data_IF_343869411353
#
_entry.id   IF_343869411353
#
_cell.length_a   1.000
_cell.length_b   1.000
_cell.length_c   1.000
_cell.angle_alpha   90.00
_cell.angle_beta   90.00
_cell.angle_gamma   90.00
#
_symmetry.space_group_name_H-M   'P 1'
#
loop_
_entity.id
_entity.type
_entity.pdbx_description
1 polymer ?
#
# COMPACT_ATOMS: atom_id res chain seq x y z
N UNK A 1 -20.42 9.19 6.18
CA UNK A 1 -20.37 10.53 5.76
C UNK A 1 -19.59 10.82 4.40
N UNK A 2 -19.37 10.67 3.58
CA UNK A 2 -18.75 10.65 2.19
C UNK A 2 -17.83 12.13 2.28
N UNK A 3 -16.85 11.80 2.09
CA UNK A 3 -15.67 13.13 2.09
C UNK A 3 -16.05 13.72 1.22
N UNK A 4 -16.49 14.67 0.52
CA UNK A 4 -16.75 15.21 -0.58
C UNK A 4 -15.10 15.63 -0.76
N UNK A 5 -15.11 14.91 -2.00
CA UNK A 5 -13.31 15.27 -2.63
C UNK A 5 -13.09 16.45 -3.52
N UNK A 6 -12.75 17.40 -2.70
CA UNK A 6 -12.54 18.80 -2.68
C UNK A 6 -11.52 18.86 -4.47
N UNK A 7 -11.85 19.25 -5.43
CA UNK A 7 -11.09 19.47 -6.47
C UNK A 7 -10.04 20.60 -6.27
N UNK A 8 -10.15 21.82 -5.39
CA UNK A 8 -9.29 22.14 -5.24
C UNK A 8 -8.28 22.08 -4.37
N UNK A 9 -8.34 21.37 -3.61
CA UNK A 9 -7.59 20.56 -2.52
C UNK A 9 -6.53 19.36 -3.16
N UNK A 10 -6.69 18.71 -4.33
CA UNK A 10 -6.06 18.28 -5.21
C UNK A 10 -5.07 18.83 -6.21
N UNK A 11 -5.73 20.01 -6.59
CA UNK A 11 -4.66 20.83 -7.62
C UNK A 11 -3.86 21.49 -6.14
N UNK A 12 -4.38 21.93 -5.47
CA UNK A 12 -3.28 22.69 -4.30
C UNK A 12 -1.79 21.84 -4.13
N UNK A 13 -2.18 20.60 -3.81
CA UNK A 13 -1.14 19.36 -3.55
C UNK A 13 -0.62 18.48 -5.05
N UNK A 14 -0.75 19.52 -6.21
CA UNK A 14 0.00 18.96 -7.29
C UNK A 14 -0.57 18.05 -7.95
N UNK A 15 -1.80 17.80 -7.58
CA UNK A 15 -2.00 16.19 -8.28
C UNK A 15 -2.56 15.68 -9.81
N UNK A 16 -2.80 16.78 -10.24
CA UNK A 16 -2.83 17.47 -12.03
C UNK A 16 -1.35 16.97 -12.67
N UNK A 17 -0.37 17.25 -12.16
CA UNK A 17 1.31 17.05 -12.46
C UNK A 17 0.82 15.80 -13.29
N UNK A 18 1.33 15.26 -14.56
CA UNK A 18 2.32 14.09 -15.05
C UNK A 18 3.37 14.29 -15.62
N UNK A 19 3.87 13.26 -16.43
CA UNK A 19 5.50 13.37 -16.52
C UNK A 19 5.48 13.85 -18.43
N UNK A 20 6.24 13.70 -18.42
CA UNK A 20 6.98 14.71 -20.17
C UNK A 20 6.14 13.60 -20.77
N UNK A 21 5.69 14.60 -22.17
CA UNK A 21 4.43 13.82 -23.29
C UNK A 21 5.88 12.75 -24.16
N UNK A 22 7.29 13.00 -24.33
CA UNK A 22 8.05 11.80 -24.76
C UNK A 22 7.97 10.78 -23.86
N UNK A 23 7.49 10.59 -22.34
CA UNK A 23 7.61 9.01 -21.92
C UNK A 23 6.14 8.71 -21.27
N UNK A 24 4.81 9.30 -22.07
CA UNK A 24 3.73 9.08 -21.46
C UNK A 24 3.61 7.58 -22.56
N UNK A 25 2.38 7.11 -21.18
CA UNK A 25 1.84 5.80 -21.85
C UNK A 25 0.47 6.23 -22.85
N UNK A 26 0.16 5.87 -24.07
CA UNK A 26 -1.15 6.00 -24.56
C UNK A 26 -2.32 6.03 -24.19
N UNK A 27 -1.92 4.46 -23.89
CA UNK A 27 -3.79 3.93 -22.84
C UNK A 27 -4.12 5.11 -21.39
N UNK A 28 -2.93 6.00 -21.11
CA UNK A 28 -3.21 7.03 -20.35
C UNK A 28 -4.19 7.96 -21.13
N UNK A 29 -4.21 8.22 -21.94
CA UNK A 29 -5.32 9.41 -23.09
C UNK A 29 -6.53 9.74 -22.45
N UNK A 30 -7.47 8.39 -21.66
CA UNK A 30 -8.68 8.83 -21.27
C UNK A 30 -8.69 9.61 -20.10
N UNK A 31 -7.34 9.76 -19.05
CA UNK A 31 -7.13 10.41 -18.19
C UNK A 31 -6.58 11.82 -18.15
N UNK A 32 -6.25 12.03 -19.05
CA UNK A 32 -5.04 13.46 -19.89
C UNK A 32 -6.44 14.90 -20.02
N UNK A 33 -6.07 15.65 -19.25
CA UNK A 33 -6.88 16.63 -19.93
C UNK A 33 -6.30 17.39 -20.84
N UNK A 34 -4.94 17.95 -20.78
CA UNK A 34 -4.56 18.21 -22.00
C UNK A 34 -2.81 18.33 -21.00
N UNK A 35 -2.19 19.55 -22.54
CA UNK A 35 -0.53 19.22 -22.52
C UNK A 35 -0.39 20.99 -22.49
N UNK A 36 0.77 20.82 -21.58
CA UNK A 36 1.32 22.31 -21.50
C UNK A 36 2.96 22.62 -20.87
N UNK A 37 3.21 22.86 -21.18
CA UNK A 37 4.66 23.25 -21.83
C UNK A 37 5.52 21.86 -21.87
N UNK A 38 5.23 20.67 -22.63
CA UNK A 38 5.40 19.62 -22.78
C UNK A 38 5.60 18.63 -21.45
N UNK A 39 4.61 18.78 -20.00
CA UNK A 39 4.18 18.24 -19.81
C UNK A 39 2.30 17.55 -20.12
N UNK A 40 2.22 16.19 -19.51
CA UNK A 40 0.64 16.03 -19.67
C UNK A 40 0.08 16.93 -18.15
N UNK A 41 -1.24 17.15 -18.34
CA UNK A 41 -1.81 17.45 -17.03
C UNK A 41 -3.00 16.54 -16.98
N UNK A 42 -3.06 15.97 -15.70
CA UNK A 42 -4.10 14.91 -15.14
C UNK A 42 -5.86 15.60 -15.16
N UNK A 43 -6.91 15.10 -15.62
CA UNK A 43 -8.02 15.26 -15.46
C UNK A 43 -8.37 15.03 -13.87
N UNK A 44 -8.51 15.80 -13.04
CA UNK A 44 -8.69 16.32 -11.50
C UNK A 44 -10.11 15.61 -11.48
N UNK A 45 -10.82 16.02 -12.36
CA UNK A 45 -12.58 15.48 -12.16
C UNK A 45 -12.48 13.85 -11.98
N UNK A 46 -11.92 12.99 -13.04
CA UNK A 46 -11.73 11.73 -13.47
C UNK A 46 -10.75 11.21 -12.00
N UNK A 47 -10.42 11.87 -11.67
CA UNK A 47 -9.13 11.46 -10.13
C UNK A 47 -9.91 11.59 -8.83
N UNK A 48 -10.55 12.65 -9.07
CA UNK A 48 -11.96 12.37 -7.69
C UNK A 48 -13.11 11.05 -7.53
N UNK A 49 -13.25 10.87 -9.13
CA UNK A 49 -14.58 9.68 -9.46
C UNK A 49 -14.25 8.30 -9.34
N UNK A 50 -12.34 8.56 -9.76
CA UNK A 50 -11.97 7.14 -9.16
C UNK A 50 -11.49 7.00 -8.22
N UNK A 51 -11.12 8.18 -7.04
CA UNK A 51 -10.84 7.80 -5.79
C UNK A 51 -12.12 7.54 -5.22
N UNK A 52 -13.04 7.94 -5.25
CA UNK A 52 -14.47 7.71 -4.78
C UNK A 52 -14.66 6.18 -4.80
N UNK A 53 -15.01 5.48 -6.51
CA UNK A 53 -14.87 3.87 -6.55
C UNK A 53 -14.09 3.42 -5.75
N UNK A 54 -12.38 3.78 -6.27
CA UNK A 54 -11.48 2.31 -4.96
C UNK A 54 -11.88 2.75 -3.91
N UNK A 55 -12.12 3.76 -2.70
CA UNK A 55 -12.92 4.06 -1.62
C UNK A 55 -13.57 3.06 -1.25
N UNK A 56 -14.96 3.08 -2.10
CA UNK A 56 -16.09 2.41 -1.80
C UNK A 56 -15.61 0.64 -1.99
N UNK A 57 -14.86 0.12 -2.78
CA UNK A 57 -13.83 -1.42 -2.63
C UNK A 57 -13.25 -1.52 -1.90
N UNK A 58 -12.51 -0.68 -1.63
CA UNK A 58 -11.61 -1.24 -0.01
C UNK A 58 -12.21 -0.48 1.06
N UNK A 59 -13.46 0.03 1.60
CA UNK A 59 -14.62 -0.07 2.84
C UNK A 59 -15.09 -1.40 2.77
N UNK A 60 -15.47 -1.93 1.56
CA UNK A 60 -16.30 -3.34 1.78
C UNK A 60 -14.78 -4.38 1.56
N UNK A 61 -13.62 -4.32 0.99
CA UNK A 61 -12.82 -5.18 1.40
C UNK A 61 -12.45 -5.70 2.86
N UNK A 62 -12.12 -4.05 3.40
CA UNK A 62 -11.98 -4.12 4.79
C UNK A 62 -12.85 -4.35 5.95
N UNK A 63 -14.11 -3.98 5.60
CA UNK A 63 -15.25 -4.48 6.51
C UNK A 63 -14.95 -5.81 6.57
N UNK A 64 -14.87 -6.77 5.38
CA UNK A 64 -15.02 -8.09 5.52
C UNK A 64 -13.29 -8.91 6.36
N UNK A 65 -13.34 -7.53 6.95
CA UNK A 65 -11.87 -8.66 8.04
C UNK A 65 -10.64 -8.50 7.11
N UNK A 66 -10.59 -8.29 5.76
CA UNK A 66 -9.31 -8.37 5.35
C UNK A 66 -8.44 -7.11 5.25
N UNK A 67 -7.34 -7.51 5.15
CA UNK A 67 -5.99 -6.74 5.49
C UNK A 67 -5.49 -6.15 3.59
N UNK A 68 -5.07 -4.58 3.55
CA UNK A 68 -4.88 -3.95 2.84
C UNK A 68 -3.40 -3.67 2.36
N UNK A 69 -2.54 -4.35 2.05
CA UNK A 69 -1.19 -4.18 1.55
C UNK A 69 -0.61 -3.05 0.96
N UNK A 70 -0.11 -1.99 1.69
CA UNK A 70 0.76 -1.05 0.69
C UNK A 70 2.32 -1.18 0.66
N UNK A 71 2.15 -0.94 -1.16
CA UNK A 71 3.38 -0.68 -1.38
C UNK A 71 4.44 0.46 -1.75
N UNK A 72 4.92 1.03 -1.75
CA UNK A 72 5.62 2.38 -2.30
C UNK A 72 7.07 1.95 -2.07
N UNK A 73 8.04 1.85 -3.27
CA UNK A 73 9.56 2.08 -2.78
C UNK A 73 10.20 3.38 -3.24
N UNK A 74 9.19 3.87 -3.53
CA UNK A 74 9.64 5.25 -4.34
C UNK A 74 9.84 6.27 -3.28
N UNK A 75 11.49 6.56 -2.93
CA UNK A 75 11.84 7.57 -2.18
C UNK A 75 10.98 9.25 -1.59
N UNK A 76 10.13 9.84 -2.70
CA UNK A 76 9.15 10.21 -2.00
C UNK A 76 8.22 9.62 -1.64
N UNK A 77 7.47 9.05 -1.77
CA UNK A 77 6.73 8.04 -1.12
C UNK A 77 6.59 7.21 -0.10
N UNK A 78 7.71 6.73 0.41
CA UNK A 78 8.18 5.78 1.45
C UNK A 78 7.99 5.94 2.77
N UNK A 79 8.19 7.78 2.88
CA UNK A 79 7.43 8.07 4.70
C UNK A 79 6.17 8.27 4.78
N UNK A 80 5.61 8.68 3.95
CA UNK A 80 4.25 9.04 3.54
C UNK A 80 3.48 7.90 4.27
N UNK A 81 3.82 6.80 3.10
CA UNK A 81 3.12 5.80 3.08
C UNK A 81 3.75 5.02 4.31
N UNK A 82 4.37 4.46 5.02
CA UNK A 82 4.79 3.76 6.50
C UNK A 82 3.89 4.69 7.51
N UNK A 83 3.83 5.99 7.33
CA UNK A 83 2.97 6.49 8.60
C UNK A 83 1.75 6.58 8.11
N UNK A 84 1.03 6.60 6.95
CA UNK A 84 -0.32 6.40 7.10
C UNK A 84 -0.70 5.36 6.98
N UNK A 85 -0.28 3.94 6.57
CA UNK A 85 -0.59 2.88 6.52
C UNK A 85 -0.32 2.21 8.23
N UNK A 86 0.52 2.88 8.75
CA UNK A 86 0.44 2.54 10.51
C UNK A 86 -0.29 3.11 11.24
N UNK A 87 -1.38 4.28 10.75
CA UNK A 87 -2.00 4.76 11.25
C UNK A 87 -3.47 4.27 11.22
N UNK A 88 -3.48 3.34 10.20
CA UNK A 88 -4.48 2.27 10.30
C UNK A 88 -4.58 1.12 9.90
N UNK A 89 -3.10 0.86 10.80
CA UNK A 89 -2.78 -0.59 11.02
C UNK A 89 -2.72 -1.59 10.40
N UNK A 90 -2.41 -0.89 9.14
CA UNK A 90 -2.16 -1.73 7.81
C UNK A 90 -1.36 -2.36 7.17
N UNK A 91 -0.30 -3.42 6.58
CA UNK A 91 1.14 -3.68 6.57
C UNK A 91 1.35 -2.92 5.51
N UNK A 92 2.56 -2.89 5.23
CA UNK A 92 3.42 -2.14 4.43
C UNK A 92 4.56 -2.58 3.75
N UNK A 93 5.10 -2.22 2.49
CA UNK A 93 6.42 -2.50 2.13
C UNK A 93 6.79 -1.10 1.54
N UNK A 94 8.23 -0.26 2.04
CA UNK A 94 8.84 0.83 1.45
C UNK A 94 10.15 0.83 1.14
N UNK A 95 11.00 -0.42 1.29
CA UNK A 95 11.84 -1.09 1.18
C UNK A 95 12.33 -1.35 -0.03
N UNK A 96 12.29 -2.59 -0.20
CA UNK A 96 12.49 -3.13 -1.42
C UNK A 96 11.21 -4.79 -1.69
N UNK A 97 10.75 -4.47 -2.77
CA UNK A 97 10.05 -5.91 -2.57
C UNK A 97 10.62 -7.26 -2.86
N UNK A 98 10.59 -8.10 -2.21
CA UNK A 98 11.19 -9.35 -2.17
C UNK A 98 10.55 -9.82 -3.32
N UNK A 99 10.95 -10.69 -4.24
CA UNK A 99 10.18 -11.05 -5.49
C UNK A 99 9.75 -12.66 -4.60
N UNK A 100 8.73 -12.81 -4.66
CA UNK A 100 7.72 -13.78 -4.14
C UNK A 100 6.77 -13.77 -2.86
N UNK A 101 6.84 -12.32 -3.00
CA UNK A 101 6.57 -12.19 -1.92
C UNK A 101 4.63 -12.53 -1.26
N UNK A 102 4.09 -12.60 -2.58
CA UNK A 102 3.08 -13.20 -2.91
C UNK A 102 2.85 -14.20 -2.76
N UNK A 103 3.93 -15.19 -4.11
CA UNK A 103 3.84 -16.43 -4.56
C UNK A 103 4.52 -17.06 -3.99
N UNK A 104 5.49 -17.01 -2.98
CA UNK A 104 6.22 -17.93 -2.20
C UNK A 104 5.52 -17.61 -0.83
N UNK A 105 4.65 -16.66 -0.05
CA UNK A 105 4.42 -16.51 0.84
C UNK A 105 5.02 -17.80 1.79
N UNK A 106 5.25 -18.65 1.82
CA UNK A 106 5.42 -19.64 2.85
C UNK A 106 6.82 -19.36 3.33
N UNK A 107 7.88 -18.69 1.96
CA UNK A 107 8.87 -18.54 2.46
C UNK A 107 9.23 -17.10 3.20
N UNK A 108 8.37 -16.31 2.97
CA UNK A 108 8.49 -14.88 3.11
C UNK A 108 8.18 -15.34 4.84
N UNK A 109 7.02 -15.98 5.10
CA UNK A 109 6.80 -16.51 6.75
C UNK A 109 8.09 -16.91 7.27
N UNK A 110 8.67 -17.91 6.85
CA UNK A 110 9.76 -18.51 7.50
C UNK A 110 11.12 -17.39 7.97
N UNK A 111 11.17 -16.60 6.87
CA UNK A 111 11.99 -15.51 7.16
C UNK A 111 11.64 -14.23 8.45
N UNK A 112 10.41 -13.49 8.72
CA UNK A 112 9.77 -13.49 9.45
C UNK A 112 9.77 -14.17 10.96
N UNK A 113 9.50 -15.36 10.86
CA UNK A 113 10.14 -16.46 11.74
C UNK A 113 11.35 -16.43 12.02
N UNK A 114 12.54 -16.44 11.32
CA UNK A 114 13.73 -16.13 11.68
C UNK A 114 13.90 -15.23 12.52
N UNK A 115 13.49 -14.22 12.04
CA UNK A 115 13.50 -12.53 12.94
C UNK A 115 12.69 -13.14 14.14
N UNK A 116 11.84 -13.42 14.80
CA UNK A 116 11.09 -13.32 15.61
C UNK A 116 12.14 -14.51 16.72
N UNK A 117 12.73 -15.55 16.17
CA UNK A 117 13.64 -16.60 16.63
C UNK A 117 14.89 -15.73 17.09
N UNK A 118 15.83 -14.54 16.41
CA UNK A 118 16.66 -13.70 16.64
C UNK A 118 16.47 -13.25 18.28
N UNK A 119 14.92 -12.48 18.05
CA UNK A 119 14.53 -11.77 19.15
C UNK A 119 14.23 -12.47 20.20
N UNK A 120 13.97 -13.97 20.55
CA UNK A 120 14.00 -15.01 21.17
C UNK A 120 15.50 -15.52 21.91
N UNK A 121 16.08 -15.54 20.60
CA UNK A 121 17.54 -16.02 21.68
C UNK A 121 18.14 -14.65 22.34
N UNK A 122 18.10 -13.50 22.08
CA UNK A 122 17.83 -12.23 22.87
C UNK A 122 17.89 -12.50 23.98
N UNK A 123 16.22 -12.78 24.29
CA UNK A 123 15.46 -12.46 25.09
C UNK A 123 16.03 -14.12 26.50
N UNK A 124 16.30 -15.14 25.52
CA UNK A 124 17.11 -16.21 26.49
C UNK A 124 18.37 -16.53 26.94
N UNK A 125 18.89 -15.33 26.51
CA UNK A 125 20.15 -15.18 27.09
C UNK A 125 21.08 -16.07 26.23
N UNK A 126 20.69 -16.87 25.44
CA UNK A 126 21.21 -17.96 24.37
C UNK A 126 22.53 -16.85 23.48
N UNK A 127 22.05 -15.58 23.12
CA UNK A 127 22.79 -14.79 22.17
C UNK A 127 24.38 -14.24 22.98
N UNK A 128 23.94 -14.56 24.11
CA UNK A 128 25.53 -14.11 24.99
C UNK A 128 26.68 -14.87 24.80
N UNK A 129 26.05 -16.14 24.91
CA UNK A 129 26.93 -17.32 24.44
C UNK A 129 27.63 -17.65 23.50
N UNK A 130 27.25 -16.99 22.13
CA UNK A 130 28.04 -16.80 21.05
C UNK A 130 29.24 -15.98 20.69
N UNK A 131 30.20 -16.27 19.66
CA UNK A 131 31.24 -15.51 19.38
C UNK A 131 31.04 -14.11 18.86
N UNK A 132 32.15 -13.25 18.95
CA UNK A 132 31.96 -11.51 18.71
C UNK A 132 31.25 -11.60 16.91
N UNK A 133 31.99 -12.45 16.78
CA UNK A 133 31.54 -12.92 15.23
C UNK A 133 30.14 -13.26 14.84
N UNK A 134 29.69 -14.20 15.25
CA UNK A 134 28.18 -14.67 15.26
C UNK A 134 27.38 -13.54 15.18
N UNK A 135 27.52 -13.36 16.69
CA UNK A 135 26.93 -11.98 17.06
C UNK A 135 26.64 -11.04 16.20
N UNK A 136 27.44 -10.36 15.51
CA UNK A 136 27.82 -9.33 14.16
C UNK A 136 26.89 -9.75 13.12
N UNK A 137 27.09 -11.32 12.95
CA UNK A 137 26.56 -11.45 11.64
C UNK A 137 24.74 -11.60 11.69
N UNK A 138 24.40 -12.37 13.18
CA UNK A 138 23.33 -11.81 13.48
C UNK A 138 22.65 -11.09 13.45
N UNK A 139 23.03 -9.65 14.14
CA UNK A 139 22.94 -8.24 14.18
C UNK A 139 22.17 -7.93 12.68
N UNK A 140 23.31 -8.11 11.76
CA UNK A 140 22.78 -7.26 10.57
C UNK A 140 22.00 -7.96 10.13
N UNK A 141 21.84 -9.67 9.77
CA UNK A 141 20.61 -10.41 9.63
C UNK A 141 19.63 -9.70 9.77
N UNK A 142 19.15 -9.42 11.55
CA UNK A 142 18.07 -9.09 12.04
C UNK A 142 17.26 -7.81 11.37
N UNK A 143 18.63 -6.64 11.90
CA UNK A 143 18.80 -5.18 10.74
C UNK A 143 17.61 -5.56 9.39
N UNK A 144 18.32 -6.57 8.60
CA UNK A 144 17.79 -6.64 6.83
C UNK A 144 16.69 -7.14 7.20
N UNK A 145 16.47 -7.83 8.06
CA UNK A 145 15.13 -8.61 7.91
C UNK A 145 13.69 -7.72 8.88
N UNK A 146 14.46 -6.66 9.69
CA UNK A 146 13.33 -5.90 9.84
C UNK A 146 13.02 -4.53 9.16
N UNK A 147 14.32 -4.14 8.22
CA UNK A 147 14.04 -2.96 7.55
C UNK A 147 13.00 -3.86 6.31
N UNK A 148 13.25 -4.70 6.15
CA UNK A 148 12.41 -5.56 5.43
C UNK A 148 11.03 -5.97 4.86
N UNK A 149 11.18 -6.42 5.97
CA UNK A 149 9.97 -7.34 6.57
C UNK A 149 9.09 -7.44 7.57
N UNK A 150 9.65 -5.92 8.75
CA UNK A 150 9.17 -6.02 10.03
C UNK A 150 7.86 -5.40 9.92
N UNK A 151 7.65 -4.71 8.38
CA UNK A 151 6.06 -3.71 8.72
C UNK A 151 4.90 -4.86 8.22
N UNK A 152 5.02 -6.33 8.05
CA UNK A 152 4.72 -7.60 7.46
C UNK A 152 4.45 -8.37 8.54
N UNK A 153 5.05 -8.07 9.89
CA UNK A 153 5.34 -9.35 10.40
C UNK A 153 4.29 -9.56 10.86
N UNK A 154 3.61 -9.33 11.44
CA UNK A 154 2.11 -9.47 11.69
C UNK A 154 1.14 -10.27 10.74
N UNK A 155 1.18 -10.26 9.83
CA UNK A 155 1.01 -10.67 8.45
C UNK A 155 0.46 -12.11 8.07
N UNK A 156 -0.59 -13.17 9.12
CA UNK A 156 -0.65 -14.13 8.71
C UNK A 156 -1.14 -15.20 7.35
N UNK A 157 -1.91 -14.24 6.75
CA UNK A 157 -2.45 -14.86 5.11
C UNK A 157 -2.10 -13.65 4.37
N UNK A 158 -2.43 -13.88 3.08
CA UNK A 158 -2.34 -13.32 1.97
C UNK A 158 -3.15 -11.77 2.37
N UNK A 159 -2.60 -10.66 1.57
CA UNK A 159 -3.68 -9.89 1.70
C UNK A 159 -4.98 -9.76 0.65
N UNK A 160 -6.34 -9.28 1.13
CA UNK A 160 -7.05 -8.93 1.04
C UNK A 160 -6.91 -8.20 -0.62
N UNK A 161 -6.13 -6.96 -0.55
CA UNK A 161 -5.54 -6.17 -1.49
C UNK A 161 -4.48 -5.43 -1.54
N UNK A 162 -4.28 -4.96 -2.48
CA UNK A 162 -2.88 -4.20 -2.15
C UNK A 162 -3.07 -2.53 -3.40
N UNK A 163 -2.62 -1.91 -2.13
CA UNK A 163 -2.50 -0.66 -2.81
C UNK A 163 -1.26 -0.07 -3.38
N UNK A 164 -0.84 0.32 -4.47
CA UNK A 164 0.64 0.81 -4.89
C UNK A 164 0.39 2.19 -5.06
N UNK A 165 1.82 2.54 -5.17
CA UNK A 165 2.14 3.82 -5.27
C UNK A 165 3.06 3.75 -6.83
N UNK A 166 3.49 4.13 -7.97
CA UNK A 166 4.18 4.28 -8.86
C UNK A 166 3.64 2.40 -9.43
N UNK A 167 3.36 1.92 -10.78
CA UNK A 167 3.42 0.48 -10.98
C UNK A 167 4.05 0.35 -11.83
N UNK A 168 4.76 1.35 -12.55
CA UNK A 168 6.52 0.68 -13.16
C UNK A 168 7.25 0.73 -12.70
N UNK A 169 7.40 1.18 -11.54
CA UNK A 169 8.22 0.82 -10.31
C UNK A 169 7.73 -0.71 -9.68
N UNK A 170 6.70 -0.78 -9.24
CA UNK A 170 5.91 -2.12 -8.78
C UNK A 170 5.70 -3.20 -9.49
N UNK A 171 6.03 -3.11 -10.55
CA UNK A 171 5.87 -3.96 -11.64
C UNK A 171 6.16 -5.20 -11.36
N UNK A 172 7.04 -5.73 -10.49
CA UNK A 172 7.01 -7.24 -10.02
C UNK A 172 5.67 -7.76 -8.97
N UNK A 173 5.28 -6.50 -8.06
CA UNK A 173 4.01 -6.67 -7.36
C UNK A 173 2.69 -6.57 -8.00
N UNK A 174 2.37 -5.78 -9.28
CA UNK A 174 1.58 -5.98 -9.71
C UNK A 174 1.32 -7.04 -10.44
N UNK A 175 2.32 -7.71 -11.15
CA UNK A 175 2.53 -9.18 -11.73
C UNK A 175 2.10 -10.53 -10.68
N UNK A 176 2.58 -10.25 -9.37
CA UNK A 176 2.74 -11.34 -8.49
C UNK A 176 0.84 -11.49 -8.16
N UNK A 177 0.56 -10.09 -8.06
CA UNK A 177 -0.91 -9.97 -7.65
C UNK A 177 -1.77 -10.51 -8.73
N UNK A 178 -1.85 -9.88 -9.49
CA UNK A 178 -2.37 -10.60 -11.02
C UNK A 178 -1.91 -12.18 -11.08
N UNK A 179 -1.31 -12.82 -10.44
CA UNK A 179 -1.11 -14.26 -10.85
C UNK A 179 -2.03 -14.77 -9.80
N UNK A 180 -2.56 -13.89 -8.69
CA UNK A 180 -2.89 -14.42 -7.20
C UNK A 180 -4.45 -14.34 -7.50
N UNK A 181 -4.68 -13.33 -8.67
CA UNK A 181 -6.28 -12.47 -8.71
C UNK A 181 -6.52 -11.87 -6.99
N UNK A 182 -5.57 -11.39 -6.75
CA UNK A 182 -5.53 -9.92 -5.85
C UNK A 182 -5.95 -8.91 -6.55
N UNK A 183 -7.21 -8.09 -6.32
CA UNK A 183 -7.01 -7.11 -6.65
C UNK A 183 -6.13 -5.73 -6.34
N UNK A 184 -5.66 -4.97 -6.96
CA UNK A 184 -5.43 -3.77 -7.48
C UNK A 184 -5.54 -2.34 -7.19
N UNK A 185 -5.19 -1.60 -6.23
CA UNK A 185 -5.44 -0.09 -6.48
C UNK A 185 -4.27 0.00 -6.46
N UNK A 186 -4.36 1.20 -7.30
CA UNK A 186 -3.15 1.90 -7.65
C UNK A 186 -3.09 3.98 -7.62
N UNK A 187 -1.61 4.36 -7.57
CA UNK A 187 -2.15 5.89 -8.06
C UNK A 187 -1.11 5.46 -9.41
N UNK A 188 -1.57 5.62 -10.43
CA UNK A 188 -0.74 5.63 -11.78
C UNK A 188 -0.90 7.03 -12.45
N UNK A 189 0.82 7.50 -12.66
CA UNK A 189 0.80 8.65 -13.17
C UNK A 189 0.72 8.25 -15.00
N UNK A 190 1.12 9.94 -15.41
CA UNK A 190 0.83 9.72 -17.10
C UNK A 190 1.63 8.88 -17.67
N UNK A 191 3.11 8.12 -17.04
CA UNK A 191 4.00 7.06 -17.89
C UNK A 191 3.67 6.02 -17.71
N UNK A 192 2.69 5.22 -17.32
CA UNK A 192 2.65 3.94 -16.33
C UNK A 192 1.31 3.63 -16.80
N UNK A 193 0.76 2.14 -17.55
CA UNK A 193 -0.48 1.49 -17.71
C UNK A 193 -1.73 1.00 -16.99
N UNK A 194 -2.48 1.69 -17.47
CA UNK A 194 -3.95 1.74 -16.49
C UNK A 194 -4.41 0.30 -16.29
N UNK A 195 -4.16 -0.46 -17.52
CA UNK A 195 -4.86 -1.74 -17.76
C UNK A 195 -3.98 -2.63 -16.79
N UNK A 196 -3.20 -2.27 -15.92
CA UNK A 196 -2.33 -3.98 -15.43
C UNK A 196 -2.91 -3.59 -13.69
N UNK A 197 -3.93 -3.02 -13.75
CA UNK A 197 -4.59 -2.53 -11.95
C UNK A 197 -6.30 -2.63 -12.10
N UNK A 198 -6.79 -2.89 -11.57
CA UNK A 198 -8.51 -2.80 -11.29
C UNK A 198 -8.82 -1.85 -10.77
N UNK A 199 -7.96 -1.06 -10.16
CA UNK A 199 -8.76 0.41 -9.54
C UNK A 199 -7.73 1.32 -9.56
N UNK A 200 -8.03 1.91 -10.88
CA UNK A 200 -6.53 3.14 -11.25
C UNK A 200 -7.08 4.95 -10.00
N UNK A 201 -6.27 5.27 -9.54
CA UNK A 201 -5.96 6.20 -9.19
C UNK A 201 -5.14 7.41 -9.83
N UNK A 202 -5.57 8.21 -11.38
CA UNK A 202 -5.04 8.95 -12.15
C UNK A 202 -4.10 9.72 -11.39
N UNK A 203 -3.05 9.96 -10.70
CA UNK A 203 -2.47 10.92 -9.59
C UNK A 203 -1.22 11.03 -10.53
N UNK A 204 -0.56 12.55 -9.81
CA UNK A 204 1.00 12.55 -9.55
C UNK A 204 1.71 11.72 -8.77
N UNK A 205 2.89 10.77 -9.17
CA UNK A 205 3.26 9.78 -8.13
C UNK A 205 4.62 10.52 -7.62
N UNK A 206 5.18 11.38 -7.97
CA UNK A 206 6.58 12.34 -8.17
C UNK A 206 6.25 13.15 -6.86
N UNK A 207 5.46 13.87 -6.64
CA UNK A 207 5.04 14.88 -5.37
C UNK A 207 4.51 14.23 -4.23
N UNK A 208 5.38 14.40 -3.02
CA UNK A 208 4.73 13.85 -1.81
C UNK A 208 3.60 14.29 -0.93
N UNK A 209 3.18 15.54 -1.54
CA UNK A 209 2.28 16.43 -1.30
C UNK A 209 0.87 15.31 -2.04
N UNK A 210 0.78 15.39 -3.43
CA UNK A 210 0.01 14.56 -4.05
C UNK A 210 -0.08 12.86 -3.44
N UNK A 211 1.27 12.86 -2.87
CA UNK A 211 0.66 10.98 -2.13
C UNK A 211 -0.02 11.16 -1.00
N UNK A 212 0.46 12.18 -0.33
CA UNK A 212 0.30 12.63 1.35
C UNK A 212 -1.27 12.45 0.72
N UNK A 213 -2.29 13.27 0.28
CA UNK A 213 -3.41 13.63 -0.30
C UNK A 213 -4.62 12.00 -0.62
N UNK A 214 -3.76 12.05 -1.24
CA UNK A 214 -4.50 10.36 -1.75
C UNK A 214 -4.87 9.36 -0.79
N UNK A 215 -3.62 9.56 -0.42
CA UNK A 215 -3.41 8.34 0.73
C UNK A 215 -4.61 9.03 2.04
N UNK A 216 -4.35 9.92 2.02
CA UNK A 216 -5.24 10.48 3.47
C UNK A 216 -6.71 10.27 2.90
N UNK A 217 -7.42 10.13 1.88
CA UNK A 217 -8.43 9.59 1.17
C UNK A 217 -8.91 8.11 1.15
N UNK A 218 -8.21 7.37 1.17
CA UNK A 218 -7.73 5.98 1.02
C UNK A 218 -7.64 5.20 2.52
N UNK A 219 -6.82 6.11 3.37
CA UNK A 219 -7.06 5.86 4.97
C UNK A 219 -8.36 5.62 5.81
N UNK A 220 -8.86 7.09 5.66
CA UNK A 220 -10.11 7.31 6.13
C UNK A 220 -10.98 6.36 5.46
N UNK A 221 -11.07 5.79 4.24
CA UNK A 221 -12.13 5.12 3.27
C UNK A 221 -11.71 3.43 4.25
N UNK A 222 -10.63 3.46 4.42
CA UNK A 222 -10.20 2.77 5.38
C UNK A 222 -10.53 2.18 6.82
N UNK A 223 -10.38 3.37 7.68
CA UNK A 223 -10.68 3.46 9.28
C UNK A 223 -12.45 3.29 8.68
N UNK A 224 -13.17 3.78 7.90
CA UNK A 224 -14.63 3.99 7.76
C UNK A 224 -14.85 2.61 7.67
N UNK A 225 -14.57 1.25 6.80
CA UNK A 225 -14.54 0.12 6.87
C UNK A 225 -14.62 -0.37 8.22
N UNK A 226 -12.87 -0.14 9.22
CA UNK A 226 -12.75 -0.86 10.11
C UNK A 226 -13.68 -0.75 11.43
N UNK A 227 -14.46 0.74 11.30
CA UNK A 227 -15.18 0.98 11.79
C UNK A 227 -17.16 0.33 12.31
N UNK A 228 -17.24 0.27 10.60
CA UNK A 228 -18.27 -0.47 10.15
C UNK A 228 -18.06 -2.21 10.79
N UNK A 229 -17.10 -2.30 10.62
CA UNK A 229 -16.93 -3.91 11.11
C UNK A 229 -16.58 -4.17 12.79
N UNK A 230 -16.66 -2.96 13.65
CA UNK A 230 -16.34 -3.12 15.00
C UNK A 230 -18.30 -2.95 15.28
N UNK A 231 -18.86 -2.30 14.88
CA UNK A 231 -20.66 -2.09 14.90
C UNK A 231 -21.34 -3.08 14.68
N UNK A 232 -20.55 -3.81 13.42
CA UNK A 232 -21.64 -5.34 12.80
C UNK A 232 -21.33 -6.90 14.20
N UNK A 233 -20.10 -6.40 14.73
CA UNK A 233 -19.48 -7.62 15.54
C UNK A 233 -20.08 -7.00 16.94
N UNK A 234 -20.35 -6.03 17.71
CA UNK A 234 -21.05 -5.87 18.89
C UNK A 234 -22.36 -5.79 18.63
N UNK A 235 -23.06 -5.89 17.48
CA UNK A 235 -24.79 -6.03 17.62
C UNK A 235 -24.64 -7.55 17.39
N UNK A 236 -24.17 -8.31 16.80
CA UNK A 236 -23.52 -9.75 16.40
C UNK A 236 -23.46 -10.49 18.22
N UNK A 237 -22.67 -9.98 18.77
CA UNK A 237 -22.36 -10.12 19.87
C UNK A 237 -23.65 -10.32 20.97
N UNK A 238 -24.39 -9.12 21.19
CA UNK A 238 -25.12 -8.88 22.04
C UNK A 238 -26.71 -9.77 21.30
N UNK A 239 -26.87 -10.03 20.28
CA UNK A 239 -27.84 -10.91 19.83
C UNK A 239 -27.59 -12.57 20.50
N UNK A 240 -26.55 -13.23 20.66
CA UNK A 240 -25.79 -14.25 20.87
C UNK A 240 -26.19 -14.42 22.48
N UNK A 241 -25.48 -13.45 22.82
CA UNK A 241 -26.26 -13.24 24.73
C UNK A 241 -27.49 -12.93 24.89
N UNK A 242 -28.17 -12.66 23.69
CA UNK A 242 -29.75 -12.61 24.48
C UNK A 242 -31.11 -13.75 24.16
N UNK A 243 -30.57 -14.95 23.64
CA UNK A 243 -30.86 -16.49 22.79
C UNK A 243 -30.21 -17.10 24.29
#
# INVERSE_FOLDING_TARGET
>A
MANNIEIKDLLDAGVHFGHLTRKWNPNMAPYIYMERNGIHVINLYKTAAKIEEANEALRKIVASGKKVLFVATKKQAKDVVAEKATSVKMPYITERWPGGMLTNFVTIRKAVKKMSSIDKMKKDGTFETLSKREKLQIERLREKLEKNLGSIADMSRLPGALFIVDTMREHIAVKEAQKLNIPIFAMVDTNSDPREVDYVIPANDDASKSIEKILSYVTEAINEGLSGRTSDNKENKEVETAE
#
